data_IF_501297390821
#
_entry.id   IF_501297390821
#
_cell.length_a   1.000
_cell.length_b   1.000
_cell.length_c   1.000
_cell.angle_alpha   90.00
_cell.angle_beta   90.00
_cell.angle_gamma   90.00
#
_symmetry.space_group_name_H-M   'P 1'
#
loop_
_entity.id
_entity.type
_entity.pdbx_description
1 polymer ?
#
# COMPACT_ATOMS: atom_id res chain seq x y z
N UNK A 1 -8.38 22.04 -30.94
CA UNK A 1 -7.35 20.92 -30.43
C UNK A 1 -8.10 20.71 -29.04
N UNK A 2 -7.95 19.43 -29.11
CA UNK A 2 -8.63 18.90 -27.51
C UNK A 2 -6.68 19.04 -26.43
N UNK A 3 -6.54 19.99 -25.67
CA UNK A 3 -5.28 19.94 -24.91
C UNK A 3 -5.98 18.23 -24.08
N UNK A 4 -4.97 17.69 -24.10
CA UNK A 4 -4.29 16.47 -23.67
C UNK A 4 -3.92 16.65 -22.30
N UNK A 5 -4.89 17.15 -21.31
CA UNK A 5 -4.64 17.22 -20.05
C UNK A 5 -4.44 16.14 -19.21
N UNK A 6 -3.47 15.18 -19.80
CA UNK A 6 -3.00 13.78 -18.89
C UNK A 6 -1.86 14.74 -18.37
N UNK A 7 -2.13 14.43 -16.91
CA UNK A 7 -0.84 14.61 -15.78
C UNK A 7 -0.55 13.57 -15.59
N UNK A 8 1.21 13.71 -15.99
CA UNK A 8 1.96 12.59 -15.49
C UNK A 8 2.67 12.43 -13.84
N UNK A 9 2.95 11.45 -13.72
CA UNK A 9 3.62 11.31 -12.38
C UNK A 9 4.82 12.17 -12.23
N UNK A 10 5.53 13.02 -12.75
CA UNK A 10 6.34 14.01 -12.92
C UNK A 10 5.65 15.37 -12.99
N UNK A 11 4.73 15.92 -12.88
CA UNK A 11 3.37 16.58 -12.99
C UNK A 11 3.38 16.99 -11.89
N UNK A 12 2.89 15.65 -11.17
CA UNK A 12 2.22 15.71 -9.60
C UNK A 12 3.42 15.66 -8.67
N UNK A 13 4.59 15.48 -9.05
CA UNK A 13 5.90 15.40 -8.20
C UNK A 13 6.24 17.04 -8.06
N UNK A 14 6.37 17.43 -8.98
CA UNK A 14 6.61 19.29 -9.09
C UNK A 14 5.64 19.92 -8.47
N UNK A 15 3.92 19.50 -7.83
CA UNK A 15 3.00 20.18 -7.69
C UNK A 15 3.27 20.06 -5.77
N UNK A 16 3.77 18.79 -5.78
CA UNK A 16 3.95 18.63 -4.32
C UNK A 16 5.10 18.87 -3.47
N UNK A 17 6.18 19.00 -4.38
CA UNK A 17 7.45 20.16 -3.60
C UNK A 17 7.11 21.56 -3.85
N UNK A 18 6.31 21.84 -4.65
CA UNK A 18 6.05 23.14 -4.89
C UNK A 18 4.43 23.08 -3.31
N UNK A 19 3.81 22.81 -3.14
CA UNK A 19 3.47 22.52 -1.76
C UNK A 19 3.99 22.45 -0.53
N UNK A 20 4.96 21.44 -0.63
CA UNK A 20 6.18 21.44 0.57
C UNK A 20 6.94 22.78 0.39
N UNK A 21 7.47 23.16 -0.06
CA UNK A 21 7.85 24.61 -0.01
C UNK A 21 7.18 25.69 0.29
N UNK A 22 5.83 25.85 -0.65
CA UNK A 22 5.01 26.65 0.24
C UNK A 22 4.09 26.51 1.68
N UNK A 23 4.69 25.30 2.33
CA UNK A 23 4.41 25.69 3.73
C UNK A 23 3.01 24.97 3.84
N UNK A 24 2.30 24.37 2.69
CA UNK A 24 0.88 24.01 2.32
C UNK A 24 0.46 22.58 2.57
N UNK A 25 1.47 21.66 2.39
CA UNK A 25 1.55 20.05 2.86
C UNK A 25 2.24 20.03 4.01
N UNK A 26 1.21 19.04 4.69
CA UNK A 26 1.67 18.20 6.24
C UNK A 26 2.69 17.56 6.27
N UNK A 27 3.57 17.14 6.84
CA UNK A 27 4.34 15.79 6.79
C UNK A 27 3.93 14.74 6.50
N UNK A 28 2.98 14.52 7.31
CA UNK A 28 1.71 13.57 6.66
C UNK A 28 1.19 12.55 5.39
N UNK A 29 1.15 14.47 4.94
CA UNK A 29 0.30 14.04 3.14
C UNK A 29 1.44 13.94 2.63
N UNK A 30 2.89 14.33 2.85
CA UNK A 30 4.12 14.17 1.78
C UNK A 30 4.55 12.81 1.89
N UNK A 31 4.51 12.33 2.94
CA UNK A 31 4.70 10.72 3.54
C UNK A 31 3.68 9.68 2.75
N UNK A 32 2.92 9.87 2.84
CA UNK A 32 1.70 9.53 2.34
C UNK A 32 1.29 9.42 0.76
N UNK A 33 1.74 10.66 0.11
CA UNK A 33 2.18 10.66 -1.05
C UNK A 33 3.26 10.13 -1.84
N UNK A 34 4.23 10.09 -1.26
CA UNK A 34 6.00 9.21 -1.34
C UNK A 34 5.35 7.53 -1.21
N UNK A 35 4.67 7.06 -0.32
CA UNK A 35 4.13 5.84 -0.23
C UNK A 35 3.28 5.20 -1.11
N UNK A 36 2.63 5.99 -2.27
CA UNK A 36 1.76 6.13 -3.15
C UNK A 36 2.20 5.73 -4.33
N UNK A 37 3.23 6.97 -4.83
CA UNK A 37 4.24 6.59 -5.75
C UNK A 37 5.40 5.22 -5.46
N UNK A 38 6.11 5.03 -4.46
CA UNK A 38 6.64 4.04 -4.10
C UNK A 38 6.01 2.95 -4.54
N UNK A 39 4.48 2.61 -4.40
CA UNK A 39 3.64 1.51 -4.32
C UNK A 39 3.20 1.62 -6.22
N UNK A 40 3.58 2.30 -6.95
CA UNK A 40 4.11 2.27 -8.67
C UNK A 40 5.42 0.96 -8.80
N UNK A 41 5.98 1.40 -8.44
CA UNK A 41 7.19 0.58 -8.49
C UNK A 41 7.64 -0.94 -7.70
N UNK A 42 6.10 -0.77 -6.79
CA UNK A 42 6.61 -2.21 -5.99
C UNK A 42 6.06 -3.78 -7.02
N UNK A 43 6.42 -4.29 -6.66
CA UNK A 43 6.20 -5.57 -7.69
C UNK A 43 5.23 -6.50 -7.13
N UNK A 44 4.12 -7.38 -7.39
CA UNK A 44 3.43 -8.57 -6.19
C UNK A 44 4.33 -9.22 -5.42
N UNK A 45 5.02 -9.96 -5.84
CA UNK A 45 5.75 -10.77 -4.73
C UNK A 45 6.76 -9.99 -3.52
N UNK A 46 6.98 -8.85 -3.62
CA UNK A 46 7.45 -7.41 -2.47
C UNK A 46 6.97 -7.30 -1.79
N UNK A 47 5.46 -7.45 -1.94
CA UNK A 47 3.83 -7.15 -1.25
C UNK A 47 3.15 -8.14 -0.81
N UNK A 48 2.91 -9.34 -1.47
CA UNK A 48 2.33 -10.38 -0.77
C UNK A 48 2.91 -11.08 0.27
N UNK A 49 2.08 -11.40 1.20
CA UNK A 49 2.60 -12.73 2.14
C UNK A 49 3.10 -14.02 1.19
N UNK A 50 4.38 -14.52 1.60
CA UNK A 50 4.96 -15.58 0.82
C UNK A 50 3.89 -16.72 1.41
N UNK A 51 3.53 -17.70 0.35
CA UNK A 51 2.89 -19.09 0.34
C UNK A 51 2.94 -19.58 1.87
N UNK A 52 4.21 -19.83 1.92
CA UNK A 52 4.54 -20.52 2.87
C UNK A 52 4.16 -19.54 4.60
N UNK A 53 4.15 -18.52 4.67
CA UNK A 53 3.23 -18.06 5.30
C UNK A 53 1.92 -17.78 5.65
N UNK A 54 1.03 -17.94 4.81
CA UNK A 54 -0.12 -17.86 4.55
C UNK A 54 -1.35 -18.81 5.55
N UNK A 55 -1.39 -18.33 6.39
CA UNK A 55 -2.61 -19.01 7.37
C UNK A 55 -3.68 -19.51 6.40
N UNK A 56 -4.12 -20.64 6.47
CA UNK A 56 -4.81 -20.92 5.76
C UNK A 56 -6.16 -22.45 6.17
N UNK A 57 -7.22 -22.41 6.02
CA UNK A 57 -8.39 -23.21 6.36
C UNK A 57 -8.90 -24.34 5.33
N UNK A 58 -8.66 -25.67 6.11
CA UNK A 58 -9.60 -27.00 5.18
C UNK A 58 -10.67 -26.85 5.43
N UNK A 59 -11.84 -26.80 4.08
CA UNK A 59 -13.20 -27.36 4.17
C UNK A 59 -13.82 -28.50 4.94
N UNK A 60 -12.74 -29.58 5.99
CA UNK A 60 -13.24 -30.56 6.56
C UNK A 60 -12.55 -29.89 8.01
N UNK A 61 -12.08 -28.90 8.53
CA UNK A 61 -11.67 -28.54 9.74
C UNK A 61 -12.65 -28.50 10.42
N UNK A 62 -12.42 -29.17 11.69
CA UNK A 62 -13.01 -28.93 12.97
C UNK A 62 -12.68 -27.74 13.82
N UNK A 63 -13.96 -26.98 14.26
CA UNK A 63 -14.01 -26.00 14.95
C UNK A 63 -12.88 -25.66 15.84
N UNK A 64 -12.08 -26.44 16.62
CA UNK A 64 -11.32 -26.36 18.00
C UNK A 64 -10.11 -26.33 16.91
N UNK A 65 -10.06 -26.67 16.08
CA UNK A 65 -8.29 -26.61 15.11
C UNK A 65 -8.42 -24.94 14.28
N UNK A 66 -9.64 -25.05 14.21
CA UNK A 66 -9.99 -23.15 13.51
C UNK A 66 -9.63 -22.05 14.49
N UNK A 67 -9.94 -22.23 16.11
CA UNK A 67 -9.80 -21.12 16.84
C UNK A 67 -8.30 -21.21 17.48
N UNK A 68 -7.50 -22.49 17.45
CA UNK A 68 -6.24 -22.81 17.17
C UNK A 68 -5.09 -21.91 16.42
N UNK A 69 -5.62 -21.23 15.14
CA UNK A 69 -5.01 -21.11 13.90
C UNK A 69 -5.64 -19.41 13.88
N UNK A 70 -6.50 -18.97 14.33
CA UNK A 70 -6.73 -17.70 14.42
C UNK A 70 -6.33 -16.88 15.30
N UNK A 71 -6.61 -17.31 16.85
CA UNK A 71 -5.55 -16.48 17.85
C UNK A 71 -4.55 -16.07 18.16
N UNK A 72 -3.62 -16.67 17.26
CA UNK A 72 -1.63 -16.30 17.51
C UNK A 72 -1.50 -15.48 16.73
N UNK A 73 -2.08 -14.51 15.86
CA UNK A 73 -1.07 -13.79 15.21
C UNK A 73 -1.81 -12.39 14.67
N UNK A 74 -2.06 -11.40 15.64
CA UNK A 74 -2.07 -10.04 15.67
C UNK A 74 -1.10 -9.46 16.32
N UNK A 75 0.32 -9.33 15.30
CA UNK A 75 1.44 -8.82 15.40
C UNK A 75 1.71 -8.05 14.14
N UNK A 76 0.48 -7.25 13.44
CA UNK A 76 1.04 -5.93 12.68
C UNK A 76 0.94 -5.09 13.24
#
# INVERSE_FOLDING_TARGET
MVRKDDITSDDIYAVVEAGALAGVLRKQEHELIENVFELESRTVPSSMTPRENVIWFDLHEDEQSLKNKGGGTSAL
#
